data_IF_522664504289
#
_entry.id   IF_522664504289
#
_cell.length_a   1.000
_cell.length_b   1.000
_cell.length_c   1.000
_cell.angle_alpha   90.00
_cell.angle_beta   90.00
_cell.angle_gamma   90.00
#
_symmetry.space_group_name_H-M   'P 1'
#
loop_
_entity.id
_entity.type
_entity.pdbx_description
1 polymer ?
#
# COMPACT_ATOMS: atom_id res chain seq x y z
N UNK A 1 -14.04 37.47 28.28
CA UNK A 1 -14.92 35.75 27.68
C UNK A 1 -15.64 35.94 26.55
N UNK A 2 -15.41 35.88 25.09
CA UNK A 2 -15.68 34.97 24.11
C UNK A 2 -14.95 35.20 22.98
N UNK A 3 -13.92 34.13 22.50
CA UNK A 3 -13.23 34.78 21.38
C UNK A 3 -14.27 33.99 20.00
N UNK A 4 -14.19 34.99 19.27
CA UNK A 4 -14.89 34.79 18.17
C UNK A 4 -13.67 34.32 17.41
N UNK A 5 -13.20 33.51 16.52
CA UNK A 5 -12.31 32.67 15.64
C UNK A 5 -12.97 33.35 14.26
N UNK A 6 -12.55 34.41 13.97
CA UNK A 6 -12.66 34.19 12.42
C UNK A 6 -12.39 33.56 11.38
N UNK A 7 -12.43 32.88 10.27
CA UNK A 7 -12.20 31.69 9.61
C UNK A 7 -11.78 32.45 8.40
N UNK A 8 -11.23 33.72 8.06
CA UNK A 8 -10.38 33.99 6.98
C UNK A 8 -8.90 34.12 6.92
N UNK A 9 -8.07 34.07 8.04
CA UNK A 9 -6.71 33.70 8.15
C UNK A 9 -5.67 32.41 7.67
N UNK A 10 -6.99 31.35 7.89
CA UNK A 10 -5.57 29.97 7.42
C UNK A 10 -6.15 30.00 5.73
N UNK A 11 -7.28 30.34 5.08
CA UNK A 11 -7.43 30.41 3.88
C UNK A 11 -5.88 31.26 3.27
N UNK A 12 -6.07 32.23 3.44
CA UNK A 12 -5.27 33.48 3.06
C UNK A 12 -3.49 32.85 3.55
N UNK A 13 -3.24 32.61 4.18
CA UNK A 13 -1.76 31.68 4.55
C UNK A 13 -1.40 30.39 3.43
N UNK A 14 -2.56 29.53 3.46
CA UNK A 14 -2.21 28.25 2.58
C UNK A 14 -2.32 28.77 1.19
N UNK A 15 -3.29 29.86 0.71
CA UNK A 15 -2.92 30.17 -0.60
C UNK A 15 -1.54 30.75 -0.70
N UNK A 16 -0.68 31.79 -0.12
CA UNK A 16 0.12 32.49 -0.02
C UNK A 16 1.37 31.79 -0.06
N UNK A 17 1.19 30.53 0.55
CA UNK A 17 2.52 29.82 0.86
C UNK A 17 2.69 29.21 -0.32
N UNK A 18 1.64 28.54 -0.65
CA UNK A 18 1.87 28.11 -2.61
C UNK A 18 1.77 29.36 -3.42
N UNK A 19 1.48 30.43 -3.41
CA UNK A 19 1.68 31.47 -4.55
C UNK A 19 3.49 31.93 -4.51
N UNK A 20 4.20 31.71 -2.92
CA UNK A 20 5.47 32.14 -3.20
C UNK A 20 6.50 31.15 -3.05
N UNK A 21 6.44 29.73 -3.16
CA UNK A 21 7.06 28.42 -3.58
C UNK A 21 7.97 28.57 -4.97
N UNK A 22 8.01 29.67 -5.61
CA UNK A 22 8.80 29.82 -6.65
C UNK A 22 10.31 29.37 -6.27
N UNK A 23 10.98 28.31 -6.12
CA UNK A 23 11.85 27.34 -6.67
C UNK A 23 12.38 27.93 -7.47
N UNK A 24 13.52 29.17 -7.88
CA UNK A 24 14.13 29.49 -9.03
C UNK A 24 14.92 27.97 -9.07
N UNK A 25 14.77 27.27 -9.84
CA UNK A 25 15.95 26.21 -10.48
C UNK A 25 16.77 26.73 -11.40
N UNK A 26 17.95 26.68 -11.93
CA UNK A 26 18.38 27.33 -12.69
C UNK A 26 18.37 26.33 -13.53
N UNK A 27 18.10 27.12 -14.87
CA UNK A 27 18.05 26.71 -16.29
C UNK A 27 18.65 25.42 -16.38
N UNK A 28 19.82 25.33 -16.17
CA UNK A 28 20.87 23.86 -16.23
C UNK A 28 21.09 23.29 -14.85
N UNK A 29 19.76 22.77 -14.16
CA UNK A 29 19.74 21.84 -12.69
C UNK A 29 18.84 20.93 -12.80
N UNK A 30 19.23 20.41 -14.07
CA UNK A 30 18.04 19.41 -14.09
C UNK A 30 18.21 17.71 -13.46
N UNK A 31 17.44 17.68 -12.36
CA UNK A 31 17.26 16.71 -11.44
C UNK A 31 16.09 15.71 -12.11
N UNK A 32 17.29 14.63 -11.87
CA UNK A 32 16.06 13.15 -12.12
C UNK A 32 15.85 12.61 -11.04
N UNK A 33 14.55 12.11 -10.39
CA UNK A 33 14.33 10.70 -9.13
C UNK A 33 14.26 10.04 -9.48
N UNK A 34 14.98 8.84 -8.83
CA UNK A 34 15.01 7.45 -9.19
C UNK A 34 14.38 7.00 -7.70
N UNK A 35 13.10 6.84 -7.52
CA UNK A 35 12.82 5.63 -6.38
C UNK A 35 13.81 4.76 -5.54
N UNK A 36 14.75 4.52 -5.22
CA UNK A 36 15.47 3.40 -4.38
C UNK A 36 14.52 2.23 -3.88
N UNK A 37 13.45 3.01 -3.06
CA UNK A 37 12.51 1.88 -2.34
C UNK A 37 10.95 2.07 -2.32
N UNK A 38 10.64 0.94 -3.07
CA UNK A 38 9.04 0.82 -3.51
C UNK A 38 8.65 -0.18 -3.57
N UNK A 39 7.35 -0.15 -3.09
CA UNK A 39 6.54 -1.68 -2.80
C UNK A 39 5.64 -2.02 -3.93
N UNK A 40 5.86 -3.44 -4.37
CA UNK A 40 4.40 -3.69 -4.85
C UNK A 40 4.40 -5.76 -4.06
N UNK A 41 3.20 -6.10 -4.70
CA UNK A 41 2.51 -7.19 -4.50
C UNK A 41 1.53 -7.58 -5.58
N UNK A 42 1.53 -9.13 -5.80
CA UNK A 42 0.26 -9.18 -6.63
C UNK A 42 -1.00 -8.81 -6.01
N UNK A 43 -1.98 -9.24 -6.83
CA UNK A 43 -3.42 -9.22 -6.31
C UNK A 43 -3.42 -10.33 -5.44
N UNK A 44 -4.53 -10.76 -4.58
CA UNK A 44 -4.49 -12.01 -3.48
C UNK A 44 -4.23 -12.90 -4.49
N UNK A 45 -5.29 -13.54 -5.61
CA UNK A 45 -5.39 -14.57 -6.29
C UNK A 45 -4.50 -14.96 -6.98
N UNK A 46 -3.76 -13.26 -7.86
CA UNK A 46 -3.12 -13.57 -8.23
C UNK A 46 -1.56 -14.70 -8.01
N UNK A 47 -1.53 -14.75 -6.35
CA UNK A 47 -0.85 -15.80 -6.60
C UNK A 47 -0.45 -17.25 -6.57
N UNK A 48 -1.98 -17.49 -7.06
CA UNK A 48 -1.74 -18.86 -7.35
C UNK A 48 -1.11 -19.74 -8.33
N UNK A 49 -0.81 -18.79 -9.79
CA UNK A 49 -0.17 -19.65 -10.61
C UNK A 49 1.16 -20.20 -10.58
N UNK A 50 2.28 -18.68 -9.57
CA UNK A 50 3.41 -19.20 -9.18
C UNK A 50 3.57 -20.25 -7.85
N UNK A 51 2.47 -20.85 -7.54
CA UNK A 51 2.42 -21.98 -6.41
C UNK A 51 2.66 -23.07 -7.18
N UNK A 52 3.42 -24.30 -6.76
CA UNK A 52 2.85 -25.68 -6.66
C UNK A 52 1.68 -26.07 -6.73
N UNK A 53 1.45 -27.14 -7.77
CA UNK A 53 -0.30 -27.16 -8.04
C UNK A 53 -0.35 -28.23 -6.82
N UNK A 54 0.01 -29.11 -6.19
CA UNK A 54 -0.02 -29.45 -4.81
C UNK A 54 -0.69 -28.64 -3.46
N UNK A 55 -0.49 -27.06 -3.67
CA UNK A 55 -1.03 -26.37 -2.67
C UNK A 55 -2.32 -25.66 -3.27
N UNK A 56 -2.62 -25.73 -4.60
CA UNK A 56 -3.70 -24.97 -4.41
C UNK A 56 -4.63 -24.93 -4.39
N UNK A 57 -5.58 -26.44 -3.59
CA UNK A 57 -6.43 -26.06 -2.84
C UNK A 57 -6.14 -26.00 -1.39
N UNK A 58 -5.15 -25.80 -0.58
CA UNK A 58 -4.94 -25.22 0.63
C UNK A 58 -5.08 -23.63 0.08
N UNK A 59 -4.61 -22.96 -0.77
CA UNK A 59 -4.42 -21.86 -1.08
C UNK A 59 -5.72 -21.06 -1.34
N UNK A 60 -6.39 -22.14 -2.04
CA UNK A 60 -8.07 -21.20 -2.32
C UNK A 60 -8.62 -21.32 -0.39
N UNK A 61 -8.47 -22.30 0.18
CA UNK A 61 -8.75 -22.27 1.64
C UNK A 61 -8.60 -20.75 2.41
N UNK A 62 -7.08 -21.01 2.31
CA UNK A 62 -6.26 -19.35 2.80
C UNK A 62 -6.69 -18.11 1.97
N UNK A 63 -7.00 -17.98 0.86
CA UNK A 63 -7.38 -16.95 0.41
C UNK A 63 -8.51 -16.00 0.49
N UNK A 64 -9.80 -17.48 0.73
CA UNK A 64 -11.27 -16.95 1.27
C UNK A 64 -10.75 -16.67 2.44
N UNK A 65 -10.11 -17.50 3.33
CA UNK A 65 -10.01 -16.40 4.77
C UNK A 65 -9.39 -14.93 4.68
N UNK A 66 -8.28 -14.95 4.03
CA UNK A 66 -7.57 -13.40 4.13
C UNK A 66 -8.70 -12.81 3.44
N UNK A 67 -9.86 -12.79 2.43
CA UNK A 67 -11.02 -12.16 1.77
C UNK A 67 -12.19 -11.82 3.07
N UNK A 68 -12.22 -12.70 3.62
CA UNK A 68 -13.31 -12.93 5.04
C UNK A 68 -12.89 -11.81 5.82
N UNK A 69 -11.36 -11.79 6.28
CA UNK A 69 -10.91 -10.79 7.67
C UNK A 69 -10.53 -9.67 6.89
N UNK A 70 -10.04 -9.48 5.70
CA UNK A 70 -10.14 -8.30 5.05
C UNK A 70 -11.48 -7.60 5.08
N UNK A 71 -12.94 -8.36 5.07
CA UNK A 71 -14.10 -7.44 4.95
C UNK A 71 -14.35 -6.94 6.71
N UNK A 72 -13.90 -8.34 7.56
CA UNK A 72 -14.09 -8.07 9.14
C UNK A 72 -13.34 -6.70 9.88
N UNK A 73 -12.08 -6.43 8.71
CA UNK A 73 -10.95 -5.09 9.10
C UNK A 73 -11.95 -4.31 9.28
N UNK A 74 -12.18 -4.44 7.36
CA UNK A 74 -13.26 -3.37 7.20
C UNK A 74 -14.52 -2.61 8.20
N UNK A 75 -15.12 -3.46 8.60
CA UNK A 75 -16.37 -2.81 9.43
C UNK A 75 -15.75 -2.68 10.68
N UNK A 76 -14.21 -3.45 10.80
CA UNK A 76 -13.93 -2.70 12.36
C UNK A 76 -13.70 -1.52 12.38
N UNK A 77 -13.17 -0.69 11.09
CA UNK A 77 -12.22 0.78 10.82
C UNK A 77 -13.80 1.43 10.29
N UNK A 78 -14.82 0.92 9.91
CA UNK A 78 -16.38 1.63 9.22
C UNK A 78 -16.54 2.70 10.27
N UNK A 79 -16.42 3.87 9.64
CA UNK A 79 -17.00 5.39 10.29
C UNK A 79 -15.66 5.90 10.73
N UNK A 80 -14.59 5.62 10.71
CA UNK A 80 -13.38 6.25 11.31
C UNK A 80 -12.91 6.76 9.80
N UNK A 81 -12.10 7.86 9.82
CA UNK A 81 -11.88 8.78 8.41
C UNK A 81 -10.32 8.17 8.22
N UNK A 82 -11.12 7.69 6.70
CA UNK A 82 -9.69 7.17 5.90
C UNK A 82 -8.52 8.10 5.72
N UNK A 83 -7.26 7.69 5.95
CA UNK A 83 -5.90 8.72 5.19
C UNK A 83 -6.24 8.81 3.83
N UNK A 84 -6.14 9.89 2.99
CA UNK A 84 -5.55 9.86 1.64
C UNK A 84 -4.23 9.43 1.50
N UNK A 85 -3.38 8.97 2.36
CA UNK A 85 -2.00 8.69 1.83
C UNK A 85 -1.99 7.08 2.64
N UNK A 86 -3.10 6.27 2.77
CA UNK A 86 -2.79 4.96 3.09
C UNK A 86 -2.91 3.90 2.14
N UNK A 87 -2.21 3.41 1.85
CA UNK A 87 -2.70 1.97 0.60
C UNK A 87 -2.28 0.98 1.78
N UNK A 88 -3.69 -0.04 1.75
CA UNK A 88 -3.60 -0.96 2.54
C UNK A 88 -4.50 -0.99 3.87
N UNK A 89 -4.66 -0.69 4.63
CA UNK A 89 -5.20 -0.96 6.60
C UNK A 89 -6.26 -0.06 6.62
N UNK A 90 -5.70 1.29 5.97
CA UNK A 90 -6.73 2.18 6.03
C UNK A 90 -6.95 2.88 4.71
N UNK A 91 -6.69 2.20 3.71
CA UNK A 91 -7.07 2.78 2.13
C UNK A 91 -8.35 2.58 1.58
N UNK A 92 -8.86 3.21 0.83
CA UNK A 92 -10.00 2.82 0.33
C UNK A 92 -9.98 1.61 -0.71
N UNK A 93 -10.67 0.94 0.03
CA UNK A 93 -10.85 -0.82 -0.83
C UNK A 93 -11.11 -0.44 -2.50
N UNK A 94 -12.07 0.44 -3.16
CA UNK A 94 -12.61 0.74 -4.10
C UNK A 94 -11.63 1.69 -5.16
N UNK A 95 -10.99 2.66 -4.33
CA UNK A 95 -10.28 3.49 -4.98
C UNK A 95 -8.65 3.78 -4.67
N UNK A 96 -8.26 2.43 -3.90
CA UNK A 96 -6.63 2.41 -3.83
C UNK A 96 -6.12 0.71 -4.06
N UNK A 97 -7.17 -0.19 -3.92
CA UNK A 97 -6.58 -1.45 -3.87
C UNK A 97 -5.47 -1.94 -4.83
N UNK A 98 -5.81 -1.58 -6.27
CA UNK A 98 -5.21 -1.62 -7.66
C UNK A 98 -3.67 -0.55 -7.04
N UNK A 99 -3.89 0.03 -6.45
CA UNK A 99 -2.12 0.91 -6.46
C UNK A 99 -1.36 0.02 -6.22
N UNK A 100 -0.83 -1.19 -5.32
CA UNK A 100 -0.59 -2.30 -5.01
C UNK A 100 0.18 -2.84 -6.19
N UNK A 101 -1.18 -3.24 -7.01
CA UNK A 101 -0.76 -4.75 -8.53
C UNK A 101 -0.72 -3.86 -9.45
N UNK A 102 -1.35 -3.40 -9.87
CA UNK A 102 -1.05 -2.76 -11.50
C UNK A 102 -0.09 -1.39 -11.45
N UNK A 103 0.50 -1.84 -12.65
CA UNK A 103 1.44 -1.47 -13.47
C UNK A 103 1.56 0.02 -13.93
N UNK A 104 0.16 -0.39 -15.12
CA UNK A 104 -0.40 1.25 -15.39
C UNK A 104 -0.21 2.30 -14.33
N UNK A 105 -1.56 1.89 -13.45
CA UNK A 105 -1.59 3.57 -12.94
C UNK A 105 -0.10 3.67 -12.03
N UNK A 106 0.50 2.72 -11.64
CA UNK A 106 1.77 2.78 -11.15
C UNK A 106 2.86 3.61 -11.72
N UNK A 107 2.71 3.39 -13.30
CA UNK A 107 3.75 3.90 -13.86
C UNK A 107 3.33 5.76 -14.11
N UNK A 108 1.85 6.18 -14.32
CA UNK A 108 0.84 7.16 -14.33
C UNK A 108 1.25 8.12 -12.97
N UNK A 109 1.25 7.47 -11.67
CA UNK A 109 1.28 8.43 -10.72
C UNK A 109 2.34 8.58 -10.08
N UNK A 110 3.32 7.32 -10.67
CA UNK A 110 4.89 7.83 -10.19
C UNK A 110 5.32 8.67 -11.08
N UNK A 111 4.60 9.34 -12.07
CA UNK A 111 5.21 10.37 -13.59
C UNK A 111 4.62 11.34 -13.15
N UNK A 112 3.28 11.42 -12.67
CA UNK A 112 3.31 12.77 -12.11
C UNK A 112 3.55 12.96 -10.54
N UNK A 113 4.17 12.38 -9.92
CA UNK A 113 5.45 12.70 -8.92
C UNK A 113 6.49 13.11 -9.26
N UNK A 114 6.98 12.86 -10.12
CA UNK A 114 8.04 13.19 -11.39
C UNK A 114 9.33 12.44 -10.87
N UNK A 115 8.76 10.93 -10.40
CA UNK A 115 9.72 10.05 -10.36
C UNK A 115 10.23 8.97 -11.81
N UNK A 116 11.32 8.87 -12.64
CA UNK A 116 11.40 8.44 -13.92
C UNK A 116 11.65 6.63 -13.47
N UNK A 117 12.00 6.33 -12.52
CA UNK A 117 12.34 4.89 -12.75
C UNK A 117 11.96 4.40 -10.49
N UNK A 118 11.66 3.55 -10.30
CA UNK A 118 12.21 3.40 -9.00
C UNK A 118 12.43 1.30 -8.91
N UNK A 119 12.96 1.05 -8.12
CA UNK A 119 12.81 -0.42 -7.63
C UNK A 119 11.83 -0.78 -6.90
N UNK A 120 11.70 -2.25 -6.92
CA UNK A 120 9.93 -2.86 -6.48
C UNK A 120 10.59 -3.74 -5.41
N UNK A 121 10.28 -3.55 -4.21
CA UNK A 121 10.49 -4.58 -3.22
C UNK A 121 9.46 -5.33 -3.03
N UNK A 122 8.65 -6.99 -2.52
CA UNK A 122 7.99 -7.15 -1.72
C UNK A 122 7.27 -6.71 -0.86
N UNK A 123 5.62 -6.43 -0.68
CA UNK A 123 5.07 -5.74 1.14
C UNK A 123 3.99 -6.44 1.10
N UNK A 124 3.23 -6.90 0.30
CA UNK A 124 2.05 -7.86 0.54
C UNK A 124 2.60 -9.15 1.82
N UNK A 125 1.07 -9.64 2.23
CA UNK A 125 1.24 -10.89 2.94
C UNK A 125 1.48 -11.94 2.17
N UNK A 126 2.82 -12.80 2.32
CA UNK A 126 2.60 -13.67 1.25
C UNK A 126 1.56 -14.94 1.20
N UNK A 127 1.37 -15.79 0.23
CA UNK A 127 0.46 -17.29 0.60
C UNK A 127 0.61 -17.60 1.48
N UNK A 128 -0.30 -18.46 2.60
CA UNK A 128 0.26 -19.05 3.47
C UNK A 128 0.53 -18.71 4.86
N UNK A 129 0.72 -17.45 5.09
CA UNK A 129 1.39 -16.54 6.19
C UNK A 129 0.16 -16.60 7.15
N UNK A 130 0.17 -16.84 8.27
CA UNK A 130 -0.67 -16.10 9.31
C UNK A 130 -1.05 -14.73 8.92
N UNK A 131 -2.50 -14.54 9.56
CA UNK A 131 -3.11 -13.81 9.57
C UNK A 131 -2.76 -12.55 11.00
N UNK A 132 -1.11 -12.13 10.75
CA UNK A 132 -0.89 -11.82 12.02
C UNK A 132 -1.08 -10.46 12.60
N UNK A 133 -1.40 -10.46 14.02
CA UNK A 133 -2.13 -9.59 14.65
C UNK A 133 -1.10 -8.64 14.90
N UNK A 134 0.50 -8.63 14.81
CA UNK A 134 1.30 -7.30 13.62
C UNK A 134 1.96 -7.70 12.78
N UNK A 135 2.49 -7.07 11.81
CA UNK A 135 3.65 -7.43 11.06
C UNK A 135 5.10 -7.48 11.44
N UNK A 136 5.08 -7.45 13.11
CA UNK A 136 6.18 -8.23 14.11
C UNK A 136 6.33 -9.42 14.33
N UNK A 137 5.25 -9.54 14.41
CA UNK A 137 5.08 -11.33 15.02
C UNK A 137 5.49 -12.13 14.37
N UNK A 138 7.14 -12.72 15.11
CA UNK A 138 7.69 -14.40 14.28
C UNK A 138 6.72 -15.36 14.37
N UNK A 139 6.50 -16.40 13.28
CA UNK A 139 5.37 -17.68 13.44
C UNK A 139 5.99 -18.47 14.62
N UNK A 140 4.96 -18.76 15.47
CA UNK A 140 5.24 -20.27 16.02
C UNK A 140 5.57 -21.18 15.89
N UNK A 141 6.81 -21.83 16.45
CA UNK A 141 7.65 -23.01 15.69
C UNK A 141 6.52 -24.16 15.30
N UNK A 142 5.70 -23.96 15.42
CA UNK A 142 4.26 -25.14 15.20
C UNK A 142 3.82 -24.93 14.59
N UNK A 143 4.56 -24.22 13.52
CA UNK A 143 3.51 -23.62 12.02
C UNK A 143 4.28 -24.47 10.92
N UNK A 144 3.39 -24.70 9.38
CA UNK A 144 3.97 -25.53 8.68
C UNK A 144 5.07 -24.70 7.76
N UNK A 145 5.88 -24.80 8.12
CA UNK A 145 7.20 -24.65 7.86
C UNK A 145 7.34 -24.36 6.05
N UNK A 146 6.34 -26.09 5.67
CA UNK A 146 6.54 -25.90 3.96
C UNK A 146 5.23 -25.34 3.38
N UNK A 147 4.75 -24.84 4.04
CA UNK A 147 3.28 -23.81 3.23
C UNK A 147 4.07 -22.51 3.68
N UNK A 148 4.90 -22.08 4.41
CA UNK A 148 5.41 -20.59 4.74
C UNK A 148 6.16 -20.77 3.82
N UNK A 149 7.53 -21.76 3.24
CA UNK A 149 8.27 -21.28 2.50
C UNK A 149 7.66 -21.63 0.89
N UNK A 150 6.71 -22.41 0.76
CA UNK A 150 6.05 -22.45 -0.63
C UNK A 150 5.58 -20.80 -0.90
N UNK A 151 4.65 -20.07 -0.12
CA UNK A 151 4.39 -18.91 -0.14
C UNK A 151 5.52 -17.78 -0.26
N UNK A 152 6.33 -17.91 0.07
CA UNK A 152 7.68 -17.16 0.19
C UNK A 152 8.40 -17.13 -0.91
N UNK A 153 8.05 -18.24 -1.82
CA UNK A 153 8.72 -18.19 -3.20
C UNK A 153 7.59 -17.92 -4.38
N UNK A 154 6.66 -17.13 -4.34
CA UNK A 154 5.71 -16.51 -5.05
C UNK A 154 5.90 -15.31 -5.00
N UNK A 155 6.69 -14.53 -4.18
CA UNK A 155 7.14 -13.25 -3.98
C UNK A 155 8.39 -12.66 -5.03
#
# INVERSE_FOLDING_TARGET
>A
MSMELNGVGQKTVYREIKENMSIELPETDHHIVISADSHCGADLRGYKPYLEKKYHDDFEEWAAASEEAAEQQEALFAGRGRSTRNVGIDGDPELDADKNYSSERRLKDQQEDGVVAFVLFPNTQPPFAPQAATQFEAPPYSDNFEHRWAGLRTQ
#
